data_IF_346916505114
#
_entry.id   IF_346916505114
#
_cell.length_a   1.000
_cell.length_b   1.000
_cell.length_c   1.000
_cell.angle_alpha   90.00
_cell.angle_beta   90.00
_cell.angle_gamma   90.00
#
_symmetry.space_group_name_H-M   'P 1'
#
loop_
_entity.id
_entity.type
_entity.pdbx_description
1 polymer ?
#
# COMPACT_ATOMS: atom_id res chain seq x y z
N UNK A 1 -3.78 23.22 28.64
CA UNK A 1 -3.66 22.99 26.93
C UNK A 1 -2.65 22.19 26.83
N UNK A 2 -3.12 20.98 26.81
CA UNK A 2 -2.30 19.95 25.99
C UNK A 2 -1.84 20.35 24.22
N UNK A 3 -0.95 20.20 23.96
CA UNK A 3 -0.91 20.62 22.94
C UNK A 3 -0.95 18.97 22.02
N UNK A 4 -2.04 18.49 21.95
CA UNK A 4 -1.93 17.23 21.10
C UNK A 4 -1.07 17.68 20.04
N UNK A 5 -0.01 17.46 20.02
CA UNK A 5 1.25 17.46 18.59
C UNK A 5 0.32 15.90 18.38
N UNK A 6 -0.79 16.76 17.16
CA UNK A 6 -1.02 15.06 15.88
C UNK A 6 0.00 14.77 15.08
N UNK A 7 1.06 13.95 15.90
CA UNK A 7 2.61 12.98 15.49
C UNK A 7 2.57 12.04 15.05
N UNK A 8 1.55 12.57 14.21
CA UNK A 8 1.04 11.12 12.95
C UNK A 8 1.45 12.10 11.74
N UNK A 9 2.53 12.86 11.62
CA UNK A 9 2.33 13.51 10.31
C UNK A 9 2.54 11.85 8.92
N UNK A 10 2.12 12.26 7.79
CA UNK A 10 2.69 10.78 7.16
C UNK A 10 4.18 10.81 6.50
N UNK A 11 4.22 9.02 6.72
CA UNK A 11 5.99 9.26 6.65
C UNK A 11 6.38 9.30 5.40
N UNK A 12 5.38 8.93 4.56
CA UNK A 12 5.71 9.69 2.80
C UNK A 12 4.64 10.93 2.12
N UNK A 13 5.40 11.16 1.40
CA UNK A 13 5.02 12.31 0.61
C UNK A 13 4.50 12.38 -0.98
N UNK A 14 3.74 12.82 -1.19
CA UNK A 14 3.00 13.06 -2.82
C UNK A 14 4.68 13.05 -3.68
N UNK A 15 4.81 11.96 -4.64
CA UNK A 15 5.73 12.53 -5.90
C UNK A 15 7.19 11.38 -5.11
N UNK A 16 6.83 10.48 -3.88
CA UNK A 16 8.07 9.59 -3.28
C UNK A 16 7.78 7.93 -3.95
N UNK A 17 9.03 7.95 -4.23
CA UNK A 17 9.34 6.72 -4.81
C UNK A 17 9.09 5.49 -3.97
N UNK A 18 8.91 4.67 -3.70
CA UNK A 18 8.78 3.24 -2.77
C UNK A 18 8.04 1.93 -3.63
N UNK A 19 8.98 1.34 -2.52
CA UNK A 19 8.83 0.07 -3.19
C UNK A 19 7.73 -0.35 -2.60
N UNK A 20 6.48 -1.44 -2.89
CA UNK A 20 5.64 -1.99 -1.91
C UNK A 20 5.76 -3.08 -1.29
N UNK A 21 5.61 -3.74 -0.68
CA UNK A 21 5.52 -4.80 0.37
C UNK A 21 4.52 -4.86 0.74
N UNK A 22 3.35 -5.81 0.51
CA UNK A 22 2.25 -6.91 0.16
C UNK A 22 2.52 -8.06 1.18
N UNK A 23 2.13 -8.17 2.56
CA UNK A 23 3.00 -9.85 3.08
C UNK A 23 2.24 -10.61 2.43
N UNK A 24 2.49 -11.95 2.24
CA UNK A 24 1.62 -13.42 1.78
C UNK A 24 0.55 -13.59 2.63
N UNK A 25 -0.78 -13.44 2.48
CA UNK A 25 -1.63 -13.61 3.87
C UNK A 25 -1.68 -14.95 3.56
N UNK A 26 -1.49 -15.41 5.37
CA UNK A 26 -1.96 -17.17 5.79
C UNK A 26 -2.98 -17.38 5.81
N UNK A 27 -3.22 -18.78 5.19
CA UNK A 27 -4.48 -18.96 5.15
C UNK A 27 -5.35 -19.47 6.42
N UNK A 28 -3.68 -19.42 7.64
CA UNK A 28 -4.83 -20.31 8.77
C UNK A 28 -5.16 -18.81 9.74
N UNK A 29 -5.11 -17.88 9.00
CA UNK A 29 -6.23 -16.71 9.82
C UNK A 29 -7.09 -16.02 9.07
N UNK A 30 -7.72 -16.79 7.89
CA UNK A 30 -8.91 -17.02 7.07
C UNK A 30 -9.78 -17.86 7.23
N UNK A 31 -9.56 -18.81 8.68
CA UNK A 31 -10.88 -19.76 8.93
C UNK A 31 -11.80 -19.96 8.34
N UNK A 32 -12.44 -18.89 8.36
CA UNK A 32 -14.29 -18.56 8.24
C UNK A 32 -14.48 -18.48 6.99
N UNK A 33 -15.61 -19.23 6.02
CA UNK A 33 -16.16 -18.71 4.66
C UNK A 33 -16.16 -17.49 4.21
N UNK A 34 -16.71 -16.63 5.35
CA UNK A 34 -16.78 -15.14 5.01
C UNK A 34 -15.33 -14.38 4.93
N UNK A 35 -14.34 -14.48 6.02
CA UNK A 35 -12.67 -14.53 5.60
C UNK A 35 -12.04 -15.07 4.81
N UNK A 36 -12.90 -16.32 4.03
CA UNK A 36 -11.97 -16.75 2.93
C UNK A 36 -12.01 -15.91 1.41
N UNK A 37 -12.93 -14.80 1.65
CA UNK A 37 -13.32 -13.93 0.30
C UNK A 37 -12.10 -12.95 0.52
N UNK A 38 -11.77 -12.89 1.67
CA UNK A 38 -10.54 -11.50 2.19
C UNK A 38 -9.07 -12.04 1.83
N UNK A 39 -9.73 -13.93 2.00
CA UNK A 39 -8.18 -14.25 1.74
C UNK A 39 -7.60 -14.40 0.15
N UNK A 40 -8.93 -14.27 -0.59
CA UNK A 40 -8.64 -14.25 -2.06
C UNK A 40 -7.91 -12.74 -2.38
N UNK A 41 -8.06 -11.79 -1.78
CA UNK A 41 -8.24 -10.84 -2.29
C UNK A 41 -6.93 -10.19 -2.17
N UNK A 42 -6.42 -10.60 -0.67
CA UNK A 42 -5.36 -10.26 0.24
C UNK A 42 -4.18 -11.28 -0.73
N UNK A 43 -4.55 -11.93 -1.26
CA UNK A 43 -3.84 -13.07 -2.21
C UNK A 43 -3.44 -12.36 -3.50
N UNK A 44 -4.36 -12.12 -4.12
CA UNK A 44 -4.48 -11.14 -5.49
C UNK A 44 -3.77 -10.19 -5.07
N UNK A 45 -3.70 -8.92 -4.35
CA UNK A 45 -2.58 -8.23 -3.83
C UNK A 45 -1.20 -8.45 -3.76
N UNK A 46 -1.43 -9.27 -2.76
CA UNK A 46 0.38 -9.94 -2.53
C UNK A 46 1.13 -10.23 -4.09
N UNK A 47 0.16 -11.21 -5.38
CA UNK A 47 1.04 -11.67 -6.59
C UNK A 47 0.87 -10.69 -7.92
N UNK A 48 -0.09 -9.64 -7.45
CA UNK A 48 -0.39 -7.94 -8.03
C UNK A 48 0.89 -6.90 -7.97
N UNK A 49 0.76 -6.65 -6.78
CA UNK A 49 1.54 -5.81 -5.96
C UNK A 49 2.68 -5.97 -5.38
N UNK A 50 3.26 -6.83 -4.48
CA UNK A 50 3.95 -7.10 -3.60
C UNK A 50 5.47 -6.90 -4.85
N UNK A 51 6.82 -6.38 -3.96
CA UNK A 51 7.77 -6.23 -4.25
C UNK A 51 7.63 -5.24 -5.56
N UNK A 52 6.88 -4.45 -6.16
CA UNK A 52 6.90 -3.67 -7.39
C UNK A 52 6.95 -2.27 -6.78
N UNK A 53 7.61 -1.60 -7.52
CA UNK A 53 7.85 -0.09 -7.72
C UNK A 53 7.20 0.92 -8.03
N UNK A 54 6.29 1.86 -6.99
CA UNK A 54 5.96 2.99 -7.76
C UNK A 54 5.86 4.57 -7.19
N UNK A 55 5.37 5.34 -7.97
CA UNK A 55 4.98 6.82 -7.15
C UNK A 55 4.00 6.82 -6.17
N UNK A 56 4.12 7.52 -4.86
CA UNK A 56 2.98 7.66 -4.44
C UNK A 56 2.00 9.64 -5.12
N UNK A 57 0.66 8.86 -5.35
CA UNK A 57 0.07 9.67 -6.32
C UNK A 57 -0.03 10.61 -5.18
N UNK A 58 -1.24 10.11 -4.27
CA UNK A 58 -1.90 10.86 -3.26
C UNK A 58 -1.85 10.15 -1.95
N UNK A 59 -1.55 11.22 -1.05
CA UNK A 59 -1.89 10.55 0.59
C UNK A 59 -3.38 11.42 0.90
N UNK A 60 -4.09 9.89 0.88
CA UNK A 60 -5.65 10.02 1.55
C UNK A 60 -5.71 10.00 3.17
N UNK A 61 -4.78 9.94 4.20
CA UNK A 61 -4.53 10.39 5.16
C UNK A 61 -3.42 9.84 5.91
N UNK A 62 -2.64 9.73 7.15
CA UNK A 62 -1.34 9.23 8.05
C UNK A 62 -1.18 8.09 7.77
N UNK A 63 -2.09 7.26 7.42
CA UNK A 63 -1.47 5.23 7.16
C UNK A 63 -2.04 5.43 5.32
N UNK A 64 -2.83 5.85 4.99
CA UNK A 64 -3.43 4.75 3.39
C UNK A 64 -2.68 6.40 2.09
N UNK A 65 -2.25 5.83 1.31
CA UNK A 65 -1.35 6.07 -0.22
C UNK A 65 -1.82 5.40 -1.12
N UNK A 66 -2.24 5.91 -1.78
CA UNK A 66 -2.10 5.75 -3.59
C UNK A 66 -1.09 5.36 -4.47
N UNK A 67 -0.75 4.36 -4.83
CA UNK A 67 0.60 4.19 -5.54
C UNK A 67 0.51 4.43 -6.90
N UNK A 68 0.94 5.12 -8.08
CA UNK A 68 1.28 4.74 -9.67
C UNK A 68 2.09 4.32 -9.68
N UNK A 69 2.08 3.14 -10.04
CA UNK A 69 3.35 2.01 -10.38
C UNK A 69 3.90 2.14 -12.02
N UNK A 70 5.52 2.25 -12.00
CA UNK A 70 6.20 2.75 -12.96
C UNK A 70 6.41 1.56 -14.24
N UNK A 71 5.90 0.57 -14.24
CA UNK A 71 5.72 0.02 -15.17
C UNK A 71 4.08 0.20 -16.22
N UNK A 72 3.04 1.34 -15.54
CA UNK A 72 2.13 1.72 -16.01
C UNK A 72 0.54 1.02 -16.19
N UNK A 73 0.47 -0.47 -15.49
CA UNK A 73 -0.40 -0.63 -14.66
C UNK A 73 -0.91 -0.14 -13.67
N UNK A 74 -1.60 1.16 -14.39
CA UNK A 74 -2.45 1.85 -12.80
C UNK A 74 -3.77 1.23 -12.35
N UNK A 75 -4.44 0.72 -11.60
CA UNK A 75 -5.72 0.09 -11.62
C UNK A 75 -6.85 0.82 -12.19
N UNK A 76 -6.52 1.45 -12.48
CA UNK A 76 -7.48 2.64 -12.88
C UNK A 76 -9.10 2.46 -13.15
N UNK A 77 -9.32 1.46 -13.45
CA UNK A 77 -10.58 1.34 -14.55
C UNK A 77 -11.54 -0.11 -14.48
N UNK A 78 -11.16 -0.85 -13.23
CA UNK A 78 -12.24 -1.82 -12.44
C UNK A 78 -12.60 -1.71 -11.43
N UNK A 79 -13.59 -2.34 -10.94
CA UNK A 79 -14.98 -1.52 -9.46
C UNK A 79 -13.55 -2.49 -8.74
N UNK A 80 -12.37 -3.00 -8.42
CA UNK A 80 -11.44 -3.72 -7.33
C UNK A 80 -10.50 -2.90 -6.65
N UNK A 81 -11.10 -1.49 -6.18
CA UNK A 81 -10.79 -1.06 -4.85
C UNK A 81 -9.56 -0.50 -5.22
N UNK A 82 -9.49 1.03 -5.59
CA UNK A 82 -8.09 1.73 -5.12
C UNK A 82 -7.36 1.37 -4.00
N UNK A 83 -6.13 0.41 -4.24
CA UNK A 83 -5.24 -0.51 -3.09
C UNK A 83 -4.70 0.93 -2.62
N UNK A 84 -4.86 1.15 -1.04
CA UNK A 84 -4.50 2.24 -0.19
C UNK A 84 -3.40 1.44 0.26
N UNK A 85 -2.71 1.49 0.50
CA UNK A 85 -1.58 0.59 1.38
C UNK A 85 -1.11 1.36 2.31
N UNK A 86 -1.07 0.44 3.79
CA UNK A 86 -0.68 1.27 4.50
C UNK A 86 0.79 1.24 4.60
N UNK A 87 0.94 2.31 5.54
CA UNK A 87 2.50 2.95 5.92
C UNK A 87 3.21 1.55 6.07
N UNK A 88 2.69 1.10 6.67
CA UNK A 88 3.89 -0.13 6.81
C UNK A 88 3.85 -1.23 5.30
N UNK A 89 3.41 -1.07 4.48
CA UNK A 89 3.54 -1.94 3.16
C UNK A 89 4.11 -0.90 2.18
N UNK A 90 5.10 0.09 2.72
CA UNK A 90 6.56 0.93 2.28
C UNK A 90 7.80 0.49 2.63
N UNK A 91 8.29 0.14 1.46
CA UNK A 91 9.87 0.56 1.81
C UNK A 91 9.97 2.15 1.13
N UNK A 92 10.78 2.57 1.43
CA UNK A 92 11.68 3.92 0.79
C UNK A 92 12.25 3.43 -0.22
N UNK A 93 12.27 3.90 -1.51
CA UNK A 93 13.77 3.35 -2.39
C UNK A 93 14.45 4.47 -2.20
N UNK A 94 15.64 4.13 -1.50
CA UNK A 94 16.69 5.22 -1.14
C UNK A 94 16.84 5.79 -2.84
N UNK A 95 16.20 7.15 -2.95
CA UNK A 95 17.41 7.99 -4.26
C UNK A 95 18.50 8.43 -3.66
N UNK A 96 19.83 7.16 -3.68
CA UNK A 96 21.41 7.37 -3.70
C UNK A 96 21.84 6.25 -3.91
N UNK A 97 22.84 6.71 -5.04
CA UNK A 97 23.54 8.24 -5.51
C UNK A 97 24.46 7.49 -6.57
N UNK A 98 24.24 7.82 -7.53
CA UNK A 98 25.18 7.81 -8.43
C UNK A 98 25.08 9.40 -9.74
#
# INVERSE_FOLDING_TARGET
MANVNDDTAPQYSEGDRVRVNVPEPDPDEYATPEERVEYRLARYDHEQFDGRTGTVAYVINSFQYEVEFDDGSNPADEPHFGVNFLEGDFEAVDRGDD
#
